data_IF_957382900754
#
_entry.id   IF_957382900754
#
_cell.length_a   1.000
_cell.length_b   1.000
_cell.length_c   1.000
_cell.angle_alpha   90.00
_cell.angle_beta   90.00
_cell.angle_gamma   90.00
#
_symmetry.space_group_name_H-M   'P 1'
#
loop_
_entity.id
_entity.type
_entity.pdbx_description
1 polymer ?
#
# COMPACT_ATOMS: atom_id res chain seq x y z
N UNK A 1 -17.04 3.51 -6.26
CA UNK A 1 -16.11 2.80 -4.97
C UNK A 1 -15.31 4.25 -4.10
N UNK A 2 -14.88 3.95 -2.56
CA UNK A 2 -13.96 4.60 -2.27
C UNK A 2 -13.05 4.02 -1.48
N UNK A 3 -12.02 4.05 -2.57
CA UNK A 3 -10.47 2.96 -2.23
C UNK A 3 -9.51 3.92 -1.21
N UNK A 4 -8.78 2.85 0.12
CA UNK A 4 -7.60 3.49 1.00
C UNK A 4 -6.47 3.14 0.70
N UNK A 5 -5.04 3.50 0.19
CA UNK A 5 -4.22 3.64 -0.14
C UNK A 5 -2.92 3.81 0.44
N UNK A 6 -2.54 2.54 0.81
CA UNK A 6 -1.34 3.02 1.89
C UNK A 6 -0.10 1.13 1.74
N UNK A 7 0.82 1.88 1.93
CA UNK A 7 1.95 0.77 2.33
C UNK A 7 2.87 1.07 3.08
N UNK A 8 3.75 0.11 3.34
CA UNK A 8 5.70 0.24 4.35
C UNK A 8 4.75 0.48 5.86
N UNK A 9 4.06 -0.57 6.69
CA UNK A 9 3.55 -0.61 7.80
C UNK A 9 4.34 -1.29 8.67
N UNK A 10 5.31 -1.86 8.29
CA UNK A 10 6.67 -2.58 8.72
C UNK A 10 6.41 -2.90 10.42
N UNK A 11 5.31 -3.09 10.59
CA UNK A 11 5.19 -4.07 11.49
C UNK A 11 4.63 -2.72 12.81
N UNK A 12 4.22 -1.45 12.21
CA UNK A 12 3.91 -0.10 13.20
C UNK A 12 2.67 -0.62 13.45
N UNK A 13 1.96 -1.01 14.83
CA UNK A 13 0.67 -1.15 14.92
C UNK A 13 -0.37 0.59 15.04
N UNK A 14 0.50 1.15 15.47
CA UNK A 14 0.12 2.79 15.99
C UNK A 14 0.07 3.58 14.91
N UNK A 15 0.62 3.29 13.68
CA UNK A 15 0.59 4.11 12.37
C UNK A 15 -0.21 3.26 11.39
N UNK A 16 -0.39 1.87 11.72
CA UNK A 16 -1.91 1.00 11.04
C UNK A 16 -2.90 2.03 12.00
N UNK A 17 -2.85 2.14 13.07
CA UNK A 17 -4.01 1.80 13.88
C UNK A 17 -5.23 3.90 13.01
N UNK A 18 -4.34 4.70 13.14
CA UNK A 18 -4.41 6.19 12.46
C UNK A 18 -4.99 6.14 10.90
N UNK A 19 -4.53 5.05 10.33
CA UNK A 19 -5.15 4.64 9.24
C UNK A 19 -6.64 3.97 8.98
N UNK A 20 -6.72 3.05 9.57
CA UNK A 20 -7.62 2.08 9.99
C UNK A 20 -9.02 3.10 10.95
N UNK A 21 -8.75 3.96 11.49
CA UNK A 21 -9.67 5.43 11.98
C UNK A 21 -10.06 6.41 10.78
N UNK A 22 -9.23 6.18 10.25
CA UNK A 22 -9.45 7.36 8.93
C UNK A 22 -10.21 6.23 7.74
N UNK A 23 -10.47 5.04 7.59
CA UNK A 23 -11.07 4.03 6.52
C UNK A 23 -12.09 3.45 7.13
N UNK A 24 -12.40 3.77 8.70
CA UNK A 24 -13.64 4.06 9.25
C UNK A 24 -14.76 5.01 9.15
N UNK A 25 -13.89 6.64 9.55
CA UNK A 25 -14.24 7.67 9.30
C UNK A 25 -15.00 8.19 8.01
N UNK A 26 -13.81 7.94 7.32
CA UNK A 26 -14.42 8.30 5.75
C UNK A 26 -15.46 7.26 5.08
N UNK A 27 -15.50 6.04 5.81
CA UNK A 27 -16.73 5.34 4.99
C UNK A 27 -15.88 4.30 3.61
N UNK A 28 -14.65 4.76 3.79
CA UNK A 28 -13.91 3.52 2.41
C UNK A 28 -14.54 2.39 2.11
N UNK A 29 -14.79 1.90 1.35
CA UNK A 29 -15.06 0.54 0.60
C UNK A 29 -14.08 -0.39 0.41
N UNK A 30 -12.87 -0.35 0.74
CA UNK A 30 -11.49 -1.17 0.36
C UNK A 30 -10.45 -0.48 0.52
N UNK A 31 -9.35 -1.40 1.25
CA UNK A 31 -7.82 -0.89 1.33
C UNK A 31 -6.79 -1.81 -0.04
N UNK A 32 -6.29 -0.79 -0.24
CA UNK A 32 -5.07 -1.71 -1.10
C UNK A 32 -3.82 -1.21 -0.12
N UNK A 33 -3.53 -2.51 -0.06
CA UNK A 33 -1.53 -2.16 0.79
C UNK A 33 -0.46 -2.74 -0.05
N UNK A 34 -0.16 -2.26 -0.55
CA UNK A 34 1.47 -1.99 -1.44
C UNK A 34 2.35 -3.11 -0.76
N UNK A 35 2.18 -3.43 -0.47
CA UNK A 35 3.29 -4.47 0.65
C UNK A 35 3.90 -3.80 2.21
N UNK A 36 5.10 -4.98 2.15
CA UNK A 36 6.01 -4.60 3.47
C UNK A 36 4.95 -4.65 5.04
N UNK A 37 4.12 -5.05 5.09
CA UNK A 37 3.03 -5.38 6.14
C UNK A 37 3.57 -5.20 7.29
N UNK A 38 4.19 -6.66 7.72
CA UNK A 38 4.50 -6.81 9.26
C UNK A 38 6.55 -6.48 9.59
N UNK A 39 6.85 -7.38 8.83
CA UNK A 39 8.40 -7.18 8.72
C UNK A 39 9.05 -5.55 8.17
N UNK A 40 9.51 -5.27 9.71
CA UNK A 40 9.98 -3.77 9.26
C UNK A 40 11.64 -4.20 8.40
N UNK A 41 12.13 -4.85 8.20
CA UNK A 41 13.50 -5.19 7.45
C UNK A 41 15.05 -4.67 7.92
N UNK A 42 15.60 -5.37 7.22
CA UNK A 42 17.05 -4.75 7.94
C UNK A 42 17.78 -3.62 8.00
N UNK A 43 16.95 -2.67 6.91
CA UNK A 43 17.67 -1.53 6.82
C UNK A 43 16.89 -0.59 7.50
N UNK A 44 15.87 -1.11 7.86
CA UNK A 44 15.02 0.12 8.79
C UNK A 44 15.59 0.06 10.64
N UNK A 45 15.40 1.09 10.92
CA UNK A 45 14.98 1.02 12.48
C UNK A 45 14.16 -0.09 12.90
N UNK A 46 13.80 -0.38 13.92
CA UNK A 46 12.43 -1.30 14.77
C UNK A 46 11.48 -0.09 14.96
N UNK A 47 10.46 0.10 14.31
CA UNK A 47 9.29 1.07 14.63
C UNK A 47 8.98 1.24 16.23
N UNK A 48 8.77 2.14 16.58
CA UNK A 48 8.23 2.38 18.52
C UNK A 48 6.66 1.79 17.77
N UNK A 49 6.06 1.41 18.57
CA UNK A 49 4.90 0.93 19.00
C UNK A 49 5.08 -0.85 18.02
N UNK A 50 6.14 -1.17 17.45
CA UNK A 50 6.01 -2.24 16.87
C UNK A 50 4.79 -3.60 17.28
N UNK A 51 4.30 -4.31 17.06
CA UNK A 51 3.30 -5.29 17.20
C UNK A 51 2.88 -6.23 15.78
N UNK A 52 3.59 -7.10 15.50
CA UNK A 52 3.35 -7.63 14.64
C UNK A 52 2.04 -8.80 14.67
N UNK A 53 1.25 -9.53 15.92
CA UNK A 53 0.56 -10.15 16.17
C UNK A 53 -0.94 -8.88 15.98
N UNK A 54 -0.76 -7.80 16.92
CA UNK A 54 -1.87 -6.68 16.34
C UNK A 54 -2.28 -6.40 14.96
N UNK A 55 -1.06 -6.13 14.40
CA UNK A 55 -1.37 -6.06 12.77
C UNK A 55 -2.22 -7.14 12.67
N UNK A 56 -1.76 -8.30 12.65
CA UNK A 56 -2.15 -9.35 12.05
C UNK A 56 -4.18 -9.53 12.61
N UNK A 57 -4.17 -9.41 13.93
CA UNK A 57 -5.40 -9.25 14.43
C UNK A 57 -6.39 -8.19 13.73
N UNK A 58 -5.70 -6.95 13.77
CA UNK A 58 -6.44 -5.94 13.06
C UNK A 58 -6.79 -5.83 11.62
N UNK A 59 -5.75 -6.32 10.87
CA UNK A 59 -6.06 -6.84 9.75
C UNK A 59 -7.02 -8.11 8.81
N UNK A 60 -6.55 -9.34 9.54
CA UNK A 60 -7.45 -10.56 9.50
C UNK A 60 -9.37 -9.73 10.03
N UNK A 61 -9.59 -8.84 10.57
CA UNK A 61 -10.95 -8.32 10.87
C UNK A 61 -11.46 -7.85 9.86
N UNK A 62 -10.84 -7.53 8.91
CA UNK A 62 -10.60 -6.88 7.77
C UNK A 62 -10.57 -7.20 6.49
N UNK A 63 -9.90 -8.81 6.36
CA UNK A 63 -9.49 -9.16 5.45
C UNK A 63 -10.70 -9.39 4.16
N UNK A 64 -11.87 -9.25 4.34
CA UNK A 64 -13.04 -9.23 2.92
C UNK A 64 -13.15 -7.83 2.18
N UNK A 65 -11.82 -6.80 3.18
CA UNK A 65 -12.31 -5.48 2.39
C UNK A 65 -10.85 -5.25 2.14
N UNK A 66 -9.59 -5.80 1.93
CA UNK A 66 -8.43 -5.92 1.64
C UNK A 66 -7.79 -6.63 0.75
N UNK A 67 -7.55 -5.89 -0.72
CA UNK A 67 -6.39 -6.66 -1.64
C UNK A 67 -4.91 -6.11 -1.28
N UNK A 68 -4.18 -7.12 -1.38
CA UNK A 68 -2.53 -6.53 -1.12
C UNK A 68 -1.71 -6.97 -2.16
N UNK A 69 -0.60 -6.53 -2.11
CA UNK A 69 0.65 -7.13 -3.02
C UNK A 69 1.88 -7.01 -1.76
N UNK A 70 2.97 -8.44 -2.81
CA UNK A 70 4.06 -8.40 -2.40
C UNK A 70 4.82 -7.05 -1.91
N UNK A 71 5.71 -6.99 -0.90
CA UNK A 71 6.66 -6.31 -0.67
C UNK A 71 7.97 -7.14 -0.45
N UNK A 72 8.77 -6.49 -0.37
CA UNK A 72 10.43 -7.22 -0.34
C UNK A 72 10.74 -7.84 0.92
N UNK A 73 9.89 -7.09 2.15
CA UNK A 73 10.01 -7.62 3.15
C UNK A 73 9.06 -9.07 3.61
N UNK A 74 7.93 -9.18 2.65
CA UNK A 74 6.97 -9.77 3.35
C UNK A 74 7.24 -11.39 2.81
N UNK A 75 7.24 -12.02 3.36
CA UNK A 75 7.04 -13.64 4.17
C UNK A 75 6.50 -14.68 3.55
N UNK A 76 6.59 -15.73 3.24
CA UNK A 76 5.62 -17.08 3.61
C UNK A 76 5.13 -17.02 5.22
N UNK A 77 5.56 -16.47 5.78
CA UNK A 77 5.46 -17.06 7.17
C UNK A 77 4.37 -15.84 7.62
N UNK A 78 4.33 -14.63 7.17
CA UNK A 78 3.31 -13.83 7.51
C UNK A 78 1.94 -13.71 6.74
N UNK A 79 2.47 -14.43 5.34
CA UNK A 79 0.93 -15.09 5.12
C UNK A 79 0.21 -16.26 5.22
N UNK A 80 1.27 -16.66 6.30
CA UNK A 80 0.32 -18.26 7.06
C UNK A 80 -0.06 -17.61 8.40
N UNK A 81 -0.29 -16.45 8.52
CA UNK A 81 -1.07 -15.71 9.49
C UNK A 81 -1.85 -14.59 9.36
N UNK A 82 -2.01 -14.15 7.96
CA UNK A 82 -2.67 -13.35 7.38
C UNK A 82 -4.27 -14.02 6.33
N UNK A 83 -5.44 -13.90 6.68
CA UNK A 83 -6.36 -14.54 6.15
C UNK A 83 -6.92 -13.89 4.60
N UNK A 84 -5.84 -13.40 3.89
CA UNK A 84 -6.13 -11.91 2.70
C UNK A 84 -4.88 -12.92 1.93
N UNK A 85 -4.75 -12.82 0.53
CA UNK A 85 -3.64 -13.11 -0.17
C UNK A 85 -2.52 -11.86 -0.22
N UNK A 86 -1.28 -11.82 -0.06
CA UNK A 86 0.10 -11.29 0.16
C UNK A 86 1.32 -11.38 -0.46
N UNK A 87 1.27 -12.54 -1.32
CA UNK A 87 2.56 -13.28 -2.01
C UNK A 87 2.45 -13.04 -3.63
N UNK A 88 1.75 -11.79 -4.15
CA UNK A 88 1.62 -11.69 -5.83
C UNK A 88 2.31 -10.58 -5.87
N UNK A 89 2.71 -10.45 -6.89
CA UNK A 89 3.67 -8.91 -6.98
C UNK A 89 2.92 -7.85 -7.60
N UNK A 90 1.85 -8.27 -8.44
CA UNK A 90 0.90 -7.13 -8.81
C UNK A 90 -0.11 -7.60 -8.39
N UNK A 91 -1.04 -6.48 -8.12
CA UNK A 91 -3.02 -6.67 -8.68
C UNK A 91 -3.65 -5.86 -9.34
N UNK A 92 -4.54 -5.91 -10.12
CA UNK A 92 -5.33 -5.26 -11.03
C UNK A 92 -6.65 -4.55 -10.38
N UNK A 93 -6.76 -3.54 -9.92
CA UNK A 93 -7.62 -2.64 -9.66
C UNK A 93 -8.15 -2.42 -10.75
N UNK A 94 -9.59 -2.41 -11.35
CA UNK A 94 -11.00 -1.95 -12.38
C UNK A 94 -11.73 -0.91 -11.57
N UNK A 95 -12.10 -0.06 -11.95
CA UNK A 95 -12.47 1.14 -11.53
C UNK A 95 -13.08 2.18 -12.42
N UNK A 96 -14.12 2.52 -12.26
CA UNK A 96 -14.42 3.52 -13.16
C UNK A 96 -14.09 3.82 -14.73
N UNK A 97 -13.92 3.01 -15.28
CA UNK A 97 -13.44 2.39 -16.62
C UNK A 97 -12.09 2.66 -16.73
N UNK A 98 -11.04 2.43 -15.85
CA UNK A 98 -9.87 2.61 -15.78
C UNK A 98 -9.11 1.29 -14.94
N UNK A 99 -7.74 1.14 -15.50
CA UNK A 99 -6.85 0.07 -15.10
C UNK A 99 -5.81 0.19 -14.19
N UNK A 100 -5.76 0.42 -12.64
CA UNK A 100 -5.11 0.29 -11.94
C UNK A 100 -3.79 -0.81 -12.07
N UNK A 101 -2.97 -0.73 -11.96
CA UNK A 101 -1.70 -1.31 -11.34
C UNK A 101 -1.20 -0.99 -10.18
N UNK A 102 -1.28 -2.35 -9.45
CA UNK A 102 -0.81 -2.11 -7.80
C UNK A 102 0.62 -2.69 -7.95
N UNK A 103 1.58 -2.29 -7.17
CA UNK A 103 2.44 -3.22 -6.80
C UNK A 103 3.33 -2.47 -5.65
N UNK A 104 3.81 -3.05 -5.58
CA UNK A 104 4.96 -2.76 -4.42
C UNK A 104 6.24 -1.42 -4.71
N UNK A 105 6.37 -1.53 -5.82
CA UNK A 105 7.93 -0.70 -6.59
C UNK A 105 9.15 -1.31 -6.06
N UNK A 106 9.41 -2.24 -5.66
CA UNK A 106 10.96 -2.79 -5.74
C UNK A 106 10.98 -4.22 -7.35
N UNK A 107 10.04 -3.90 -7.80
CA UNK A 107 10.03 -4.66 -9.29
C UNK A 107 10.04 -3.77 -10.06
N UNK A 108 8.32 -3.13 -10.03
CA UNK A 108 7.47 -2.36 -11.05
C UNK A 108 7.55 -1.23 -10.52
N UNK A 109 7.86 -0.13 -10.99
CA UNK A 109 7.71 1.26 -10.90
C UNK A 109 7.54 2.31 -11.81
N UNK A 110 8.08 3.77 -11.64
CA UNK A 110 8.06 4.25 -12.34
C UNK A 110 9.22 4.32 -13.73
N UNK A 111 10.26 3.96 -13.09
CA UNK A 111 11.71 3.86 -13.81
C UNK A 111 11.36 1.99 -14.72
N UNK A 112 10.56 1.21 -14.09
CA UNK A 112 10.29 0.31 -14.67
C UNK A 112 8.88 -0.32 -15.18
N UNK A 113 7.85 0.58 -16.02
CA UNK A 113 6.56 0.34 -15.90
C UNK A 113 6.70 -0.66 -16.81
N UNK A 114 5.96 -1.69 -16.62
CA UNK A 114 5.46 -2.72 -17.27
C UNK A 114 4.30 -2.38 -18.29
N UNK A 115 4.68 -2.85 -19.59
CA UNK A 115 3.81 -2.80 -20.69
C UNK A 115 2.41 -3.46 -20.06
N UNK A 116 1.24 -2.62 -20.63
CA UNK A 116 0.07 -2.96 -20.39
C UNK A 116 -1.49 -2.23 -20.37
N UNK A 117 -2.09 -2.54 -20.19
CA UNK A 117 -4.29 -1.56 -20.15
C UNK A 117 -3.72 -1.02 -19.44
N UNK A 118 -2.71 -0.07 -18.64
CA UNK A 118 -2.44 0.67 -17.38
C UNK A 118 -2.64 1.81 -17.63
N UNK A 119 -3.73 2.66 -16.63
CA UNK A 119 -4.09 4.56 -16.50
C UNK A 119 -2.70 4.91 -15.89
N UNK A 120 -2.72 3.80 -14.40
CA UNK A 120 -1.99 4.63 -13.81
C UNK A 120 -0.94 3.08 -12.69
N UNK A 121 -0.25 3.59 -12.47
CA UNK A 121 0.59 3.00 -11.13
C UNK A 121 0.59 3.22 -9.76
N UNK A 122 0.29 2.64 -9.02
CA UNK A 122 0.10 2.65 -7.43
C UNK A 122 0.93 1.80 -6.73
N UNK A 123 2.17 2.04 -6.04
CA UNK A 123 3.04 1.87 -5.28
C UNK A 123 3.73 2.62 -4.22
N UNK A 124 4.65 1.91 -3.51
CA UNK A 124 5.26 2.72 -2.26
C UNK A 124 6.71 2.17 -2.42
N UNK A 125 7.53 1.42 -1.37
CA UNK A 125 8.82 0.86 -1.66
C UNK A 125 9.78 2.04 -1.01
N UNK A 126 9.37 2.90 -2.04
CA UNK A 126 10.81 4.45 -1.67
C UNK A 126 10.90 5.21 -0.25
N UNK A 127 9.43 4.78 0.13
CA UNK A 127 9.06 5.82 1.20
C UNK A 127 8.63 7.22 1.13
N UNK A 128 8.80 8.14 -0.44
CA UNK A 128 8.45 9.01 -0.89
C UNK A 128 7.29 9.15 -1.81
N UNK A 129 6.57 9.86 -1.26
CA UNK A 129 5.29 10.06 -2.05
C UNK A 129 5.67 10.95 -3.03
N UNK A 130 4.35 10.19 -3.90
CA UNK A 130 4.40 10.88 -5.40
C UNK A 130 2.82 10.91 -6.05
N UNK A 131 2.32 11.90 -6.59
CA UNK A 131 1.15 11.82 -7.63
C UNK A 131 1.66 12.89 -9.07
N UNK A 132 1.83 12.47 -9.65
CA UNK A 132 2.51 12.82 -11.00
C UNK A 132 1.75 11.92 -12.27
N UNK A 133 2.46 12.39 -13.48
CA UNK A 133 2.21 11.33 -14.81
C UNK A 133 3.62 11.21 -15.23
N UNK A 134 3.25 10.42 -16.31
CA UNK A 134 4.70 9.47 -16.86
C UNK A 134 4.54 11.02 -18.30
N UNK A 135 5.62 10.86 -19.59
CA UNK A 135 5.48 11.39 -20.64
C UNK A 135 4.14 10.76 -21.71
N UNK A 136 3.87 9.77 -21.12
CA UNK A 136 2.30 8.79 -21.90
C UNK A 136 1.24 9.08 -21.46
N UNK A 137 1.44 9.82 -20.30
CA UNK A 137 -0.15 10.28 -19.67
C UNK A 137 -0.51 9.42 -18.91
N UNK A 138 0.15 8.51 -18.53
CA UNK A 138 0.05 7.50 -17.42
C UNK A 138 -0.23 7.78 -16.25
N UNK A 139 -0.80 7.81 -15.22
CA UNK A 139 -0.59 8.21 -13.65
C UNK A 139 0.85 7.65 -12.57
N UNK A 140 1.11 8.37 -12.08
CA UNK A 140 2.23 7.95 -10.88
C UNK A 140 1.68 7.63 -9.70
N UNK A 141 1.43 7.18 -8.86
CA UNK A 141 1.22 7.31 -7.60
C UNK A 141 1.85 6.49 -6.52
N UNK A 142 2.73 7.38 -5.58
CA UNK A 142 3.68 6.46 -4.27
C UNK A 142 2.85 6.99 -3.92
N UNK A 143 2.23 5.68 -2.78
CA UNK A 143 1.77 5.95 -1.61
C UNK A 143 2.56 7.10 -0.08
N UNK A 144 3.78 6.66 -0.49
CA UNK A 144 4.77 6.98 0.60
C UNK A 144 5.23 5.57 2.13
N UNK A 145 4.94 6.05 3.07
CA UNK A 145 4.99 5.11 3.97
C UNK A 145 4.47 5.65 5.11
N UNK A 146 3.69 4.48 5.81
CA UNK A 146 2.67 5.12 7.08
C UNK A 146 3.71 5.23 8.38
N UNK A 147 4.16 4.83 8.45
CA UNK A 147 5.76 4.27 9.29
C UNK A 147 6.94 5.39 9.21
N UNK A 148 7.78 5.05 8.22
CA UNK A 148 9.07 5.39 7.98
C UNK A 148 9.25 6.51 6.73
N UNK A 149 8.53 7.72 6.43
CA UNK A 149 8.62 8.64 5.81
C UNK A 149 9.92 9.04 5.46
N UNK A 150 10.47 9.52 4.12
CA UNK A 150 11.53 9.69 3.82
C UNK A 150 11.24 11.36 3.21
N UNK A 151 12.45 12.05 2.88
CA UNK A 151 13.06 13.39 2.21
C UNK A 151 12.28 14.39 2.98
N UNK A 152 12.46 14.27 4.52
CA UNK A 152 11.50 15.49 5.13
C UNK A 152 9.98 14.92 5.32
N UNK A 153 9.12 14.11 4.74
CA UNK A 153 8.13 14.02 4.23
C UNK A 153 7.21 13.43 5.97
N UNK A 154 5.76 13.61 6.32
CA UNK A 154 5.31 12.96 6.89
C UNK A 154 4.86 11.68 6.41
N UNK A 155 3.88 10.74 7.42
CA UNK A 155 3.34 9.79 7.40
C UNK A 155 2.39 10.13 6.15
N UNK A 156 2.24 9.05 5.25
CA UNK A 156 1.30 9.16 4.05
C UNK A 156 0.75 8.05 3.97
N UNK A 157 -0.67 8.44 2.86
CA UNK A 157 -1.57 7.67 2.59
C UNK A 157 -2.43 7.94 1.52
N UNK A 158 -2.72 7.51 0.63
CA UNK A 158 -4.22 8.46 -0.82
C UNK A 158 -5.46 7.47 -0.52
N UNK A 159 -6.17 8.54 -1.19
CA UNK A 159 -7.33 7.75 -1.16
C UNK A 159 -7.73 8.00 -2.84
N UNK A 160 -8.68 6.86 -3.59
CA UNK A 160 -8.84 7.05 -4.91
C UNK A 160 -10.46 6.78 -4.68
N UNK A 161 -10.99 7.83 -5.16
CA UNK A 161 -12.69 7.45 -5.63
C UNK A 161 -13.01 8.52 -6.48
N UNK A 162 -14.08 7.58 -8.01
CA UNK A 162 -14.08 8.17 -9.12
C UNK A 162 -13.31 8.80 -10.15
N UNK A 163 -12.09 8.00 -9.94
CA UNK A 163 -10.80 8.33 -10.73
C UNK A 163 -10.21 9.15 -9.69
N UNK A 164 -10.35 9.71 -8.85
CA UNK A 164 -9.61 11.51 -8.48
C UNK A 164 -9.02 10.56 -6.97
N UNK A 165 -7.34 10.74 -7.23
CA UNK A 165 -6.40 10.49 -5.88
C UNK A 165 -6.47 12.21 -5.28
N UNK A 166 -6.33 11.73 -3.98
CA UNK A 166 -6.40 12.77 -3.13
C UNK A 166 -5.37 11.89 -1.71
#
# INVERSE_FOLDING_TARGET
>A
MKYLLFSDIHGCLPALEKVLDFFEQEKCDMMCIMGDIINYGPRNRIPEGIDPKGIVERLNALADKIVAVRGNCDAEVDQMLLDFPIMETYALLVDNGKCYLLTHGHVYNKENMPKGPYDCIIYGHSHLWELSHNEEGQGIVNTGSITFPKGGNVPTFATLENGKFT
#
